data_IF_552274289278
#
_entry.id   IF_552274289278
#
_cell.length_a   1.000
_cell.length_b   1.000
_cell.length_c   1.000
_cell.angle_alpha   90.00
_cell.angle_beta   90.00
_cell.angle_gamma   90.00
#
_symmetry.space_group_name_H-M   'P 1'
#
loop_
_entity.id
_entity.type
_entity.pdbx_description
1 polymer ?
#
# COMPACT_ATOMS: atom_id res chain seq x y z
N UNK A 1 -2.20 -6.38 -18.61
CA UNK A 1 -1.86 -5.90 -17.32
C UNK A 1 -3.55 -6.81 -16.89
N UNK A 2 -3.35 -6.84 -15.29
CA UNK A 2 -4.38 -7.57 -14.72
C UNK A 2 -5.78 -7.51 -14.56
N UNK A 3 -6.02 -5.78 -15.12
CA UNK A 3 -6.83 -4.84 -15.14
C UNK A 3 -7.18 -4.25 -16.46
N UNK A 4 -6.75 -4.74 -17.68
CA UNK A 4 -6.52 -4.43 -19.38
C UNK A 4 -5.95 -2.90 -19.58
N UNK A 5 -5.01 -3.06 -18.85
CA UNK A 5 -3.65 -1.68 -19.14
C UNK A 5 -3.06 -2.91 -20.08
N UNK A 6 -1.84 -1.78 -20.83
CA UNK A 6 -1.65 -2.06 -21.82
C UNK A 6 0.20 -1.55 -21.38
N UNK A 7 0.92 -2.58 -21.87
CA UNK A 7 2.07 -2.63 -20.80
C UNK A 7 3.82 -2.03 -22.27
N UNK A 8 3.71 -0.86 -21.94
CA UNK A 8 4.78 -0.63 -23.66
C UNK A 8 6.51 -0.73 -22.51
N UNK A 9 6.80 -1.63 -23.20
CA UNK A 9 8.45 -1.55 -22.44
C UNK A 9 9.79 -0.85 -24.00
N UNK A 10 10.26 0.13 -23.13
CA UNK A 10 11.22 0.89 -23.75
C UNK A 10 12.73 0.69 -23.46
N UNK A 11 13.72 0.61 -23.65
CA UNK A 11 14.87 -0.11 -23.46
C UNK A 11 15.34 0.00 -21.63
N UNK A 12 14.89 0.81 -21.33
CA UNK A 12 15.78 1.44 -19.66
C UNK A 12 13.96 1.43 -18.73
N UNK A 13 12.54 1.48 -19.54
CA UNK A 13 11.41 2.05 -19.41
C UNK A 13 10.36 0.97 -19.32
N UNK A 14 9.62 0.95 -18.16
CA UNK A 14 8.58 0.31 -18.46
C UNK A 14 7.50 1.24 -18.16
N UNK A 15 6.72 1.35 -19.26
CA UNK A 15 5.85 2.29 -18.84
C UNK A 15 4.39 1.58 -19.01
N UNK A 16 3.24 1.41 -17.81
CA UNK A 16 2.01 0.96 -17.76
C UNK A 16 1.01 1.96 -18.09
N UNK A 17 0.30 2.12 -19.30
CA UNK A 17 -0.97 2.90 -19.86
C UNK A 17 -2.43 1.97 -19.10
N UNK A 18 -2.96 3.02 -18.60
CA UNK A 18 -4.55 2.77 -18.32
C UNK A 18 -5.33 3.69 -19.04
N UNK A 19 -6.18 3.22 -19.87
CA UNK A 19 -7.67 4.04 -19.92
C UNK A 19 -8.84 4.33 -18.18
N UNK A 20 -8.72 5.43 -18.59
CA UNK A 20 -9.40 5.91 -17.13
C UNK A 20 -10.77 5.20 -16.91
N UNK A 21 -11.59 4.96 -17.85
CA UNK A 21 -12.76 4.10 -17.97
C UNK A 21 -12.26 2.86 -17.65
N UNK A 22 -11.66 1.78 -17.70
CA UNK A 22 -11.00 0.64 -16.87
C UNK A 22 -10.53 0.62 -15.90
N UNK A 23 -10.39 1.33 -15.38
CA UNK A 23 -10.38 1.67 -13.34
C UNK A 23 -11.20 0.82 -12.63
N UNK A 24 -10.42 -0.09 -12.42
CA UNK A 24 -11.15 -1.44 -11.75
C UNK A 24 -12.11 -1.04 -11.32
N UNK A 25 -12.03 -0.19 -10.19
CA UNK A 25 -12.88 0.66 -8.85
C UNK A 25 -14.44 0.73 -9.81
N UNK A 26 -13.80 1.86 -10.97
CA UNK A 26 -15.27 1.50 -11.80
C UNK A 26 -15.93 0.50 -12.69
N UNK A 27 -14.93 -0.14 -13.20
CA UNK A 27 -15.99 -1.33 -13.23
C UNK A 27 -16.30 -2.27 -12.88
N UNK A 28 -16.15 -2.29 -11.60
CA UNK A 28 -16.71 -3.01 -10.39
C UNK A 28 -17.80 -2.50 -9.80
N UNK A 29 -18.19 -1.10 -10.14
CA UNK A 29 -19.40 -0.24 -9.45
C UNK A 29 -18.99 0.40 -8.72
N UNK A 30 -18.10 0.65 -7.99
CA UNK A 30 -17.40 0.77 -6.42
C UNK A 30 -17.42 2.62 -6.60
N UNK A 31 -16.88 2.55 -7.84
CA UNK A 31 -16.40 4.88 -8.13
C UNK A 31 -17.41 4.89 -9.10
N UNK A 32 -17.93 6.47 -9.14
CA UNK A 32 -17.74 6.81 -10.55
C UNK A 32 -16.39 7.55 -10.84
N UNK A 33 -16.28 7.19 -12.08
CA UNK A 33 -14.66 7.99 -12.54
C UNK A 33 -14.93 8.52 -14.20
N UNK A 34 -15.19 10.16 -14.14
CA UNK A 34 -15.02 10.89 -15.00
C UNK A 34 -14.17 11.85 -15.29
N UNK A 35 -13.23 12.21 -14.37
CA UNK A 35 -12.54 12.91 -14.52
C UNK A 35 -10.96 12.58 -13.56
N UNK A 36 -10.07 12.87 -13.98
CA UNK A 36 -8.33 12.18 -13.87
C UNK A 36 -8.28 12.33 -11.76
N UNK A 37 -9.19 13.65 -11.51
CA UNK A 37 -8.82 13.56 -9.79
C UNK A 37 -9.92 12.15 -9.15
N UNK A 38 -10.90 11.71 -9.87
CA UNK A 38 -11.66 10.64 -9.66
C UNK A 38 -11.13 9.45 -9.06
N UNK A 39 -9.80 9.14 -9.48
CA UNK A 39 -8.64 7.86 -9.73
C UNK A 39 -7.78 7.81 -8.30
N UNK A 40 -7.71 9.17 -7.53
CA UNK A 40 -7.29 9.52 -5.77
C UNK A 40 -8.86 8.53 -5.28
N UNK A 41 -9.59 8.39 -5.62
CA UNK A 41 -10.57 7.55 -4.38
C UNK A 41 -10.49 5.66 -5.05
N UNK A 42 -10.01 5.43 -5.94
CA UNK A 42 -10.45 4.14 -6.83
C UNK A 42 -9.02 3.12 -6.07
N UNK A 43 -7.45 4.26 -5.29
CA UNK A 43 -6.44 3.27 -4.85
C UNK A 43 -6.83 2.39 -3.66
N UNK A 44 -5.99 1.96 -3.12
CA UNK A 44 -6.34 1.03 -1.85
C UNK A 44 -6.01 1.77 -0.62
N UNK A 45 -4.21 2.26 -0.92
CA UNK A 45 -3.82 3.05 0.29
C UNK A 45 -3.87 4.63 -0.14
N UNK A 46 -4.56 5.27 0.66
CA UNK A 46 -4.62 6.83 0.38
C UNK A 46 -2.74 7.23 0.35
N UNK A 47 -2.01 6.68 0.39
CA UNK A 47 -0.86 7.18 -0.34
C UNK A 47 -0.40 6.78 -1.73
N UNK A 48 -1.47 5.78 -2.35
CA UNK A 48 -0.88 5.73 -3.32
C UNK A 48 -2.50 6.87 -4.25
N UNK A 49 -3.24 7.49 -3.62
CA UNK A 49 -4.19 8.47 -3.76
C UNK A 49 -3.68 9.67 -3.83
N UNK A 50 -2.15 9.97 -5.30
CA UNK A 50 -1.93 11.28 -5.88
C UNK A 50 -1.54 11.10 -7.34
N UNK A 51 -1.84 11.79 -8.29
CA UNK A 51 -1.85 12.52 -9.42
C UNK A 51 -0.77 13.26 -9.86
N UNK A 52 0.25 13.43 -10.74
CA UNK A 52 0.29 14.44 -11.76
C UNK A 52 -0.09 14.28 -13.05
N UNK A 53 -0.50 15.09 -13.17
CA UNK A 53 -1.45 15.67 -14.20
C UNK A 53 -0.69 16.00 -15.42
N UNK A 54 -0.08 15.45 -16.54
CA UNK A 54 0.55 16.16 -17.70
C UNK A 54 0.27 17.15 -18.18
N UNK A 55 -0.64 17.27 -18.70
CA UNK A 55 -1.20 18.30 -19.27
C UNK A 55 -1.54 19.60 -18.83
N UNK A 56 -1.44 19.74 -17.04
CA UNK A 56 -1.52 20.72 -16.53
C UNK A 56 -0.62 21.40 -15.76
N UNK A 57 0.40 20.25 -15.49
CA UNK A 57 1.53 20.00 -14.87
C UNK A 57 1.80 19.98 -13.27
N UNK A 58 0.63 19.52 -12.70
CA UNK A 58 0.02 19.77 -11.40
C UNK A 58 0.15 18.47 -10.48
N UNK A 59 0.08 18.48 -9.55
CA UNK A 59 -0.16 17.59 -8.28
C UNK A 59 -1.64 17.85 -8.16
N UNK A 60 -2.01 16.58 -8.02
CA UNK A 60 -3.75 16.70 -7.70
C UNK A 60 -3.78 15.63 -6.55
N UNK A 61 -3.99 15.51 -5.14
CA UNK A 61 -4.06 14.76 -4.14
C UNK A 61 -5.17 15.64 -3.14
N UNK A 62 -5.48 14.92 -1.97
CA UNK A 62 -6.32 15.58 -0.82
C UNK A 62 -5.61 16.39 0.03
N UNK A 63 -6.39 17.45 0.49
CA UNK A 63 -5.89 18.29 1.52
C UNK A 63 -4.71 17.62 2.71
N UNK A 64 -5.02 16.46 3.08
CA UNK A 64 -4.32 15.72 4.26
C UNK A 64 -3.72 15.04 3.66
N UNK A 65 -3.12 14.70 2.85
CA UNK A 65 -2.31 13.71 1.60
C UNK A 65 -0.75 14.15 2.07
N UNK A 66 -0.43 15.61 2.14
CA UNK A 66 1.24 16.03 2.47
C UNK A 66 1.23 15.63 3.67
N UNK A 67 0.13 15.91 5.11
CA UNK A 67 0.68 15.63 6.16
C UNK A 67 0.15 14.80 6.66
N UNK A 68 -0.45 13.39 6.45
CA UNK A 68 -0.67 12.28 6.44
C UNK A 68 0.98 11.58 5.80
N UNK A 69 1.67 12.09 4.87
CA UNK A 69 2.43 11.39 4.25
C UNK A 69 4.00 11.90 5.44
N UNK A 70 4.11 13.43 5.62
CA UNK A 70 5.17 13.82 6.41
C UNK A 70 5.09 13.01 8.06
N UNK A 71 3.48 12.78 8.16
CA UNK A 71 2.97 12.06 9.47
C UNK A 71 4.03 10.85 9.76
N UNK A 72 4.16 9.85 8.39
CA UNK A 72 4.19 8.81 8.31
C UNK A 72 2.95 8.13 8.64
N UNK A 73 1.91 8.45 8.29
CA UNK A 73 0.15 7.82 7.98
C UNK A 73 0.05 7.17 7.03
N UNK A 74 -0.25 5.85 7.14
CA UNK A 74 -0.92 5.27 6.00
C UNK A 74 -1.98 4.91 6.42
N UNK A 75 -3.29 5.25 5.58
CA UNK A 75 -4.54 4.45 5.64
C UNK A 75 -4.95 3.20 4.37
N UNK A 76 -6.25 3.12 4.27
CA UNK A 76 -7.09 2.72 3.14
C UNK A 76 -8.03 3.64 2.53
N UNK A 77 -8.22 4.00 1.69
CA UNK A 77 -8.68 5.14 0.68
C UNK A 77 -10.26 3.82 0.36
N UNK A 78 -9.69 2.94 -0.54
CA UNK A 78 -11.14 2.14 -0.77
C UNK A 78 -10.57 0.29 -0.44
N UNK A 79 -11.31 0.02 0.58
CA UNK A 79 -10.99 -1.36 1.53
C UNK A 79 -11.30 -2.14 -0.07
N UNK A 80 -12.48 -2.34 -0.67
CA UNK A 80 -13.07 -3.20 -1.07
C UNK A 80 -11.85 -3.51 -2.67
N UNK A 81 -10.52 -4.58 -2.50
CA UNK A 81 -9.96 -4.71 -3.60
C UNK A 81 -10.25 -6.71 -3.53
N UNK A 82 -9.56 -6.80 -5.15
CA UNK A 82 -9.97 -8.34 -5.01
C UNK A 82 -8.92 -9.29 -4.70
N UNK A 83 -7.90 -8.43 -3.92
CA UNK A 83 -6.75 -9.60 -3.29
C UNK A 83 -6.27 -8.83 -1.76
N UNK A 84 -7.20 -9.15 -1.03
CA UNK A 84 -6.34 -8.22 0.35
C UNK A 84 -5.89 -8.94 0.95
N UNK A 85 -5.31 -10.66 0.38
CA UNK A 85 -3.73 -10.89 1.20
C UNK A 85 -2.71 -10.16 0.42
N UNK A 86 -2.53 -10.34 -0.78
CA UNK A 86 -1.82 -8.82 -1.45
C UNK A 86 -1.51 -8.04 -0.68
N UNK A 87 -2.82 -7.35 -0.63
CA UNK A 87 -2.62 -5.84 0.02
C UNK A 87 -2.22 -5.94 1.48
N UNK A 88 -2.59 -6.95 2.15
CA UNK A 88 -2.14 -7.06 3.89
C UNK A 88 -0.71 -7.64 3.63
N UNK A 89 0.07 -7.68 2.86
CA UNK A 89 1.68 -8.41 2.53
C UNK A 89 2.23 -7.07 1.99
N UNK A 90 1.71 -6.23 1.15
CA UNK A 90 2.05 -4.48 0.78
C UNK A 90 2.11 -3.99 2.09
N UNK A 91 0.91 -3.96 2.55
CA UNK A 91 1.03 -2.93 4.09
C UNK A 91 2.38 -3.23 4.79
N UNK A 92 2.35 -4.56 5.14
CA UNK A 92 3.39 -4.85 6.03
C UNK A 92 4.77 -4.61 5.80
N UNK A 93 5.22 -5.22 4.32
CA UNK A 93 6.37 -4.46 3.62
C UNK A 93 6.78 -3.05 3.76
N UNK A 94 5.84 -2.21 3.56
CA UNK A 94 5.79 -0.34 3.33
C UNK A 94 6.13 -0.26 4.75
N UNK A 95 5.56 -0.87 5.83
CA UNK A 95 6.01 -0.41 7.34
C UNK A 95 7.17 -0.68 7.77
N UNK A 96 7.55 -2.25 7.44
CA UNK A 96 9.04 -2.48 7.72
C UNK A 96 10.22 -1.62 6.55
N UNK A 97 9.78 -0.82 5.61
CA UNK A 97 10.37 0.13 4.72
C UNK A 97 10.42 0.86 5.11
N UNK A 98 9.37 1.82 5.58
CA UNK A 98 9.61 3.11 5.59
C UNK A 98 8.95 3.70 7.38
N UNK A 99 8.87 3.38 8.34
CA UNK A 99 8.64 3.19 9.58
C UNK A 99 7.08 4.11 9.46
N UNK A 100 6.37 2.95 9.32
CA UNK A 100 4.86 3.66 9.08
C UNK A 100 3.83 3.27 9.74
N UNK A 101 3.11 4.30 10.27
CA UNK A 101 2.35 4.10 11.24
C UNK A 101 1.00 3.80 11.22
N UNK A 102 -0.50 2.90 11.28
CA UNK A 102 -1.54 2.44 10.62
C UNK A 102 -2.61 3.52 10.93
N UNK A 103 -3.32 4.24 10.00
CA UNK A 103 -4.43 4.83 10.12
C UNK A 103 -5.61 3.45 10.61
N UNK A 104 -7.20 3.83 11.44
CA UNK A 104 -7.87 3.02 11.92
C UNK A 104 -8.47 1.92 10.95
N UNK A 105 -8.94 2.07 9.71
CA UNK A 105 -9.32 1.66 8.78
C UNK A 105 -8.29 0.45 8.64
N UNK A 106 -6.92 0.68 8.26
CA UNK A 106 -6.05 0.13 7.86
C UNK A 106 -5.69 -0.70 9.08
N UNK A 107 -5.80 -0.75 10.10
CA UNK A 107 -5.29 -1.14 11.40
C UNK A 107 -6.33 -2.27 11.58
N UNK A 108 -7.63 -2.46 11.36
CA UNK A 108 -8.58 -2.70 11.34
C UNK A 108 -8.78 -3.86 10.30
N UNK A 109 -8.54 -3.54 9.28
CA UNK A 109 -7.91 -4.03 8.25
C UNK A 109 -6.57 -5.54 8.54
N UNK A 110 -5.53 -5.02 8.94
CA UNK A 110 -4.12 -6.02 9.14
C UNK A 110 -4.95 -6.51 10.25
N UNK A 111 -5.77 -6.35 11.43
CA UNK A 111 -5.68 -7.55 12.57
C UNK A 111 -6.68 -7.95 12.07
N UNK A 112 -7.94 -8.27 11.72
CA UNK A 112 -8.89 -9.19 10.65
C UNK A 112 -7.73 -9.97 9.50
N UNK A 113 -7.14 -9.32 8.71
CA UNK A 113 -6.70 -10.08 7.65
C UNK A 113 -5.47 -11.42 8.63
N UNK A 114 -4.15 -10.62 9.77
CA UNK A 114 -3.50 -11.60 10.03
C UNK A 114 -4.24 -12.55 11.21
N UNK A 115 -5.56 -12.53 11.61
CA UNK A 115 -6.50 -13.88 12.29
C UNK A 115 -6.50 -14.99 10.86
N UNK A 116 -7.39 -13.88 9.62
CA UNK A 116 -7.66 -15.01 8.74
C UNK A 116 -6.13 -16.15 8.09
N UNK A 117 -5.05 -15.45 8.03
CA UNK A 117 -4.39 -16.48 7.28
C UNK A 117 -3.38 -16.48 8.39
N UNK A 118 -2.83 -17.87 7.63
CA UNK A 118 -1.58 -18.43 8.26
C UNK A 118 0.06 -17.47 7.72
N UNK A 119 0.59 -17.24 8.71
CA UNK A 119 2.11 -16.36 8.40
C UNK A 119 2.77 -17.21 7.79
N UNK A 120 2.76 -18.53 7.45
CA UNK A 120 3.98 -18.93 6.51
C UNK A 120 3.01 -18.62 4.93
N UNK A 121 1.73 -18.39 4.78
CA UNK A 121 1.27 -18.35 3.35
C UNK A 121 1.39 -16.95 3.05
N UNK A 122 1.40 -15.94 3.89
CA UNK A 122 1.85 -14.56 3.78
C UNK A 122 3.38 -14.47 3.74
N UNK A 123 4.17 -15.14 4.03
CA UNK A 123 5.58 -15.24 3.55
C UNK A 123 6.49 -15.43 2.53
N UNK A 124 5.43 -16.68 1.78
CA UNK A 124 4.95 -17.03 0.73
C UNK A 124 4.74 -15.71 -0.70
N UNK A 125 3.71 -15.36 -0.36
CA UNK A 125 3.09 -14.82 -1.06
C UNK A 125 3.91 -13.57 -1.55
N UNK A 126 4.49 -12.92 -0.36
CA UNK A 126 5.96 -12.02 -0.23
C UNK A 126 7.00 -12.29 -0.84
N UNK A 127 7.44 -13.46 -1.07
CA UNK A 127 8.40 -14.27 -1.86
C UNK A 127 7.74 -14.12 -3.22
N UNK A 128 6.71 -14.94 -3.82
CA UNK A 128 6.47 -14.63 -4.94
C UNK A 128 6.41 -13.78 -5.39
N UNK A 129 5.61 -12.59 -4.80
CA UNK A 129 5.20 -11.31 -5.28
C UNK A 129 6.39 -10.14 -5.12
N UNK A 130 7.33 -10.64 -4.71
CA UNK A 130 8.83 -9.35 -4.84
C UNK A 130 10.44 -10.74 -4.03
N UNK A 131 11.12 -10.25 -5.11
CA UNK A 131 12.51 -10.83 -5.38
C UNK A 131 12.98 -11.33 -3.65
N UNK A 132 12.92 -10.33 -2.33
CA UNK A 132 13.21 -10.26 -1.38
C UNK A 132 12.21 -10.45 -0.78
N UNK A 133 11.93 -11.91 0.40
CA UNK A 133 10.63 -11.87 1.31
C UNK A 133 11.40 -11.62 2.84
N UNK A 134 10.59 -10.25 2.64
CA UNK A 134 10.85 -9.17 3.74
C UNK A 134 9.89 -9.60 4.89
N UNK A 135 8.76 -10.41 5.05
CA UNK A 135 7.89 -10.69 5.86
C UNK A 135 9.16 -12.18 6.82
N UNK A 136 9.63 -12.81 6.27
CA UNK A 136 10.99 -13.96 7.04
C UNK A 136 11.69 -13.20 8.43
N UNK A 137 11.78 -11.82 7.57
CA UNK A 137 12.54 -10.87 9.10
C UNK A 137 11.50 -10.45 9.92
N UNK A 138 10.04 -10.41 9.72
CA UNK A 138 9.45 -10.04 10.74
C UNK A 138 8.62 -11.12 11.76
N UNK A 139 8.51 -10.54 13.07
CA UNK A 139 7.51 -11.71 13.89
C UNK A 139 6.22 -10.97 13.85
N UNK A 140 5.22 -12.11 13.79
CA UNK A 140 3.66 -11.88 13.74
C UNK A 140 3.28 -11.40 15.09
N UNK A 141 3.56 -12.13 15.95
CA UNK A 141 3.19 -11.59 17.51
C UNK A 141 3.54 -9.99 17.85
N UNK A 142 4.58 -9.52 17.09
CA UNK A 142 5.27 -8.53 17.51
C UNK A 142 4.36 -7.48 16.53
N UNK A 143 3.76 -7.84 15.43
CA UNK A 143 2.81 -7.41 14.49
C UNK A 143 1.73 -6.87 15.23
N UNK A 144 1.04 -7.82 15.80
CA UNK A 144 -0.25 -7.88 16.58
C UNK A 144 -0.13 -7.05 17.27
N UNK A 145 0.62 -7.14 18.45
CA UNK A 145 0.72 -6.14 19.39
C UNK A 145 1.04 -4.80 19.04
N UNK A 146 1.54 -4.53 18.19
CA UNK A 146 1.54 -2.92 18.02
C UNK A 146 1.02 -2.37 17.25
N UNK A 147 0.17 -3.27 16.50
CA UNK A 147 -1.40 -2.73 15.95
C UNK A 147 -2.64 -2.16 16.89
N UNK A 148 -2.28 -3.63 17.89
CA UNK A 148 -3.28 -3.61 19.01
C UNK A 148 -2.75 -2.25 20.01
N UNK A 149 -1.63 -1.92 19.50
CA UNK A 149 -1.53 -0.46 20.37
C UNK A 149 -1.55 0.44 19.63
N UNK A 150 -2.48 1.65 20.11
CA UNK A 150 -2.89 2.25 19.42
C UNK A 150 -3.07 3.86 20.19
N UNK A 151 -2.41 5.13 19.75
CA UNK A 151 -2.08 6.58 20.27
C UNK A 151 -3.01 7.34 19.27
N UNK A 152 -4.13 7.90 20.29
CA UNK A 152 -4.83 8.79 19.80
C UNK A 152 -4.08 10.64 19.15
N UNK A 153 -4.37 10.71 17.90
CA UNK A 153 -3.23 11.58 17.13
C UNK A 153 -4.86 12.61 16.69
N UNK A 154 -5.22 14.05 16.89
CA UNK A 154 -6.05 14.36 15.84
C UNK A 154 -7.58 14.02 16.28
N UNK A 155 -7.72 13.09 17.65
CA UNK A 155 -8.91 12.57 17.42
C UNK A 155 -8.60 11.25 17.29
N UNK A 156 -8.15 10.29 16.34
CA UNK A 156 -7.96 9.38 15.27
C UNK A 156 -7.00 8.62 16.07
N UNK A 157 -7.72 7.26 15.73
CA UNK A 157 -6.59 6.31 16.89
C UNK A 157 -5.55 5.75 15.52
N UNK A 158 -3.98 5.87 15.65
CA UNK A 158 -3.44 5.70 15.08
C UNK A 158 -2.19 4.03 15.34
N UNK A 159 -1.99 3.47 15.12
CA UNK A 159 -0.88 2.44 15.54
C UNK A 159 0.08 2.82 16.06
N UNK A 160 0.80 2.28 16.84
CA UNK A 160 2.65 2.38 16.93
C UNK A 160 3.16 1.73 15.68
N UNK A 161 4.87 2.33 15.00
CA UNK A 161 5.36 1.99 13.99
C UNK A 161 4.98 0.51 13.95
N UNK A 162 5.24 -0.29 13.00
CA UNK A 162 5.18 -1.85 12.52
C UNK A 162 6.41 -1.95 11.48
N UNK A 163 7.26 -3.19 11.88
CA UNK A 163 7.74 -3.52 12.92
C UNK A 163 8.05 -2.26 13.81
N UNK A 164 8.61 -3.08 15.12
CA UNK A 164 9.63 -2.15 16.03
C UNK A 164 10.84 -1.47 15.61
N UNK A 165 10.44 0.15 15.38
CA UNK A 165 11.38 0.22 14.66
C UNK A 165 11.95 1.56 15.65
N UNK A 166 11.98 1.26 16.54
CA UNK A 166 12.61 1.31 17.94
C UNK A 166 13.63 0.68 18.37
N UNK A 167 13.87 -0.54 17.80
CA UNK A 167 14.89 -1.09 17.41
C UNK A 167 15.70 -1.09 16.72
N UNK A 168 15.52 -0.48 15.33
CA UNK A 168 15.63 -0.56 13.85
C UNK A 168 15.59 -2.47 13.52
N UNK A 169 14.39 -2.79 12.87
CA UNK A 169 14.67 -3.85 12.06
C UNK A 169 15.75 -4.26 10.92
N UNK A 170 16.46 -5.29 11.61
CA UNK A 170 17.65 -6.32 10.34
C UNK A 170 16.33 -6.38 9.57
N UNK A 171 16.52 -5.76 8.44
CA UNK A 171 16.00 -6.30 7.06
C UNK A 171 17.19 -5.84 6.25
N UNK A 172 17.23 -7.02 5.01
CA UNK A 172 18.05 -6.78 3.86
C UNK A 172 17.61 -5.38 3.24
N UNK A 173 19.31 -5.20 2.96
CA UNK A 173 19.14 -3.52 2.56
C UNK A 173 18.02 -4.01 0.89
N UNK A 174 17.07 -2.82 1.18
CA UNK A 174 15.69 -2.51 0.16
C UNK A 174 16.84 -1.60 -0.81
N UNK A 175 17.44 -2.16 -1.68
CA UNK A 175 17.64 -1.95 -3.00
C UNK A 175 16.22 -0.82 -3.68
N UNK A 176 16.20 0.49 -3.77
CA UNK A 176 14.98 1.21 -3.93
C UNK A 176 15.09 0.75 -5.26
N UNK A 177 15.64 -0.09 -6.28
CA UNK A 177 15.49 -0.59 -7.59
C UNK A 177 14.09 -1.72 -7.39
N UNK A 178 13.80 -2.62 -6.02
CA UNK A 178 12.74 -3.58 -5.78
C UNK A 178 11.59 -2.78 -5.12
N UNK A 179 11.02 -1.31 -5.62
CA UNK A 179 10.23 -0.82 -4.88
C UNK A 179 8.59 -1.65 -5.63
N UNK A 180 7.73 -1.04 -4.82
CA UNK A 180 6.48 -1.56 -6.16
C UNK A 180 6.17 -1.34 -7.57
N UNK A 181 6.92 -0.97 -8.06
CA UNK A 181 6.90 -0.52 -9.39
C UNK A 181 8.11 -1.34 -9.83
N UNK A 182 8.62 -2.40 -9.41
CA UNK A 182 9.56 -3.54 -10.07
C UNK A 182 8.71 -4.53 -11.39
N UNK A 183 9.18 -4.75 -12.25
CA UNK A 183 8.50 -5.35 -13.18
C UNK A 183 8.34 -6.49 -12.81
N UNK A 184 7.13 -7.52 -12.62
CA UNK A 184 7.14 -8.57 -12.69
C UNK A 184 7.39 -9.57 -13.63
N UNK A 185 8.60 -10.21 -13.74
CA UNK A 185 9.59 -10.70 -14.93
C UNK A 185 8.35 -11.67 -16.01
#
# INVERSE_FOLDING_TARGET
NKFGGFGLRFHQWKVDVWHLEDTWARTAGLKQVDEISDILACTFFDWDSIVFDLSTGRLIFDDQYLRKLAEGIMDIQLQENPNPRGSLVRALRRAAAWNVKFGPTLTKFCHRYLELFDWSELVELDRIAFNEAILTHLDQHEIIRRLANTKRIQGVDISHPVPNWEREPELPLLNMENTDLAPTA
#
